data_IF_895471534377
#
_entry.id   IF_895471534377
#
_cell.length_a   1.000
_cell.length_b   1.000
_cell.length_c   1.000
_cell.angle_alpha   90.00
_cell.angle_beta   90.00
_cell.angle_gamma   90.00
#
_symmetry.space_group_name_H-M   'P 1'
#
loop_
_entity.id
_entity.type
_entity.pdbx_description
1 polymer ?
#
# COMPACT_ATOMS: atom_id res chain seq x y z
N UNK A 1 12.06 11.55 51.34
CA UNK A 1 12.08 10.21 51.04
C UNK A 1 10.84 9.91 50.55
N UNK A 2 9.68 10.10 51.62
CA UNK A 2 8.77 9.46 50.91
C UNK A 2 7.83 10.16 49.88
N UNK A 3 8.39 11.49 49.84
CA UNK A 3 7.99 12.67 48.63
C UNK A 3 8.38 11.91 47.13
N UNK A 4 9.66 11.62 46.84
CA UNK A 4 10.12 10.61 45.37
C UNK A 4 9.66 9.97 45.58
N UNK A 5 8.66 8.94 46.18
CA UNK A 5 8.35 7.75 46.10
C UNK A 5 6.71 7.84 45.45
N UNK A 6 6.05 9.16 45.29
CA UNK A 6 4.95 9.70 44.88
C UNK A 6 5.20 9.97 43.47
N UNK A 7 6.24 10.44 43.49
CA UNK A 7 6.75 11.26 41.69
C UNK A 7 6.73 10.25 41.01
N UNK A 8 7.79 9.08 41.41
CA UNK A 8 7.47 8.04 40.71
C UNK A 8 6.70 6.91 40.15
N UNK A 9 5.26 7.22 40.82
CA UNK A 9 4.30 6.66 41.14
C UNK A 9 3.32 7.06 40.24
N UNK A 10 3.28 8.45 39.60
CA UNK A 10 2.75 9.36 39.41
C UNK A 10 2.60 9.24 37.41
N UNK A 11 4.15 9.15 37.46
CA UNK A 11 4.58 8.35 35.79
C UNK A 11 4.49 7.21 35.42
N UNK A 12 4.18 6.37 35.81
CA UNK A 12 3.83 4.63 36.09
C UNK A 12 2.16 5.15 35.03
N UNK A 13 1.48 5.84 35.03
CA UNK A 13 -0.48 6.66 34.69
C UNK A 13 0.11 7.30 33.86
N UNK A 14 0.86 7.47 32.87
CA UNK A 14 0.46 7.93 31.89
C UNK A 14 0.15 6.70 30.70
N UNK A 15 -1.17 6.72 30.08
CA UNK A 15 -1.68 5.52 29.33
C UNK A 15 -0.73 5.82 28.17
N UNK A 16 -0.25 5.14 27.79
CA UNK A 16 -0.12 3.67 26.93
C UNK A 16 -1.14 4.31 25.88
N UNK A 17 -1.71 5.49 25.35
CA UNK A 17 -2.06 5.65 24.24
C UNK A 17 -1.64 4.93 22.69
N UNK A 18 -2.09 3.84 22.33
CA UNK A 18 -1.71 3.13 21.61
C UNK A 18 -2.49 4.20 20.86
N UNK A 19 -1.47 4.41 19.74
CA UNK A 19 -1.96 5.84 18.94
C UNK A 19 -2.83 5.11 17.99
N UNK A 20 -4.44 4.98 17.94
CA UNK A 20 -5.26 5.08 17.33
C UNK A 20 -5.45 6.22 16.41
N UNK A 21 -5.63 5.52 15.09
CA UNK A 21 -5.46 6.55 14.31
C UNK A 21 -6.52 6.93 13.58
N UNK A 22 -6.81 8.38 13.83
CA UNK A 22 -8.10 9.48 13.34
C UNK A 22 -7.85 9.67 12.10
N UNK A 23 -9.01 10.65 11.29
CA UNK A 23 -9.22 10.76 10.16
C UNK A 23 -8.18 11.99 10.16
N UNK A 24 -8.02 13.06 11.00
CA UNK A 24 -7.30 14.35 10.89
C UNK A 24 -5.88 13.99 10.99
N UNK A 25 -5.46 12.69 11.79
CA UNK A 25 -4.10 12.45 11.74
C UNK A 25 -3.36 11.97 10.07
N UNK A 26 -4.76 11.17 9.80
CA UNK A 26 -4.15 11.02 8.16
C UNK A 26 -4.23 11.96 7.30
N UNK A 27 -4.60 13.53 7.66
CA UNK A 27 -4.82 14.12 6.67
C UNK A 27 -3.90 15.63 7.42
N UNK A 28 -3.83 15.36 8.30
CA UNK A 28 -2.44 16.41 8.72
C UNK A 28 -1.27 16.26 8.62
N UNK A 29 -0.71 14.98 8.02
CA UNK A 29 0.41 14.28 8.52
C UNK A 29 0.79 14.01 6.41
N UNK A 30 0.52 14.64 5.40
CA UNK A 30 0.72 14.03 4.19
C UNK A 30 1.72 13.73 3.94
N UNK A 31 2.88 13.87 4.40
CA UNK A 31 4.24 13.30 4.51
C UNK A 31 4.49 11.65 4.86
N UNK A 32 3.61 11.74 6.03
CA UNK A 32 3.56 10.35 6.71
C UNK A 32 2.75 9.36 6.21
N UNK A 33 1.73 9.91 5.51
CA UNK A 33 0.29 9.37 5.21
C UNK A 33 0.41 10.03 3.58
N UNK A 34 0.57 9.05 2.76
CA UNK A 34 0.43 9.36 1.43
C UNK A 34 -1.00 8.79 0.65
N UNK A 35 -1.81 9.91 0.39
CA UNK A 35 -2.75 9.41 -0.33
C UNK A 35 -2.99 8.86 -1.49
N UNK A 36 -3.41 7.63 -1.63
CA UNK A 36 -3.44 6.73 -2.71
C UNK A 36 -4.27 6.86 -3.42
N UNK A 37 -5.50 6.63 -3.28
CA UNK A 37 -6.62 7.26 -4.07
C UNK A 37 -7.79 7.55 -3.55
N UNK A 38 -8.40 8.66 -4.40
CA UNK A 38 -10.03 9.11 -3.44
C UNK A 38 -11.36 8.47 -4.09
N UNK A 39 -12.29 7.96 -3.46
CA UNK A 39 -13.22 7.06 -4.30
C UNK A 39 -14.51 8.04 -3.67
N UNK A 40 -15.77 7.93 -4.35
CA UNK A 40 -16.90 8.94 -3.55
C UNK A 40 -16.86 8.42 -2.75
N UNK A 41 -16.72 7.21 -1.79
CA UNK A 41 -17.31 6.69 -0.96
C UNK A 41 -16.19 6.37 0.25
N UNK A 42 -14.67 6.52 0.24
CA UNK A 42 -13.72 6.19 0.33
C UNK A 42 -12.50 6.54 0.20
N UNK A 43 -11.11 6.66 0.75
CA UNK A 43 -10.09 6.83 0.52
C UNK A 43 -9.05 6.02 1.17
N UNK A 44 -7.71 6.21 0.25
CA UNK A 44 -6.80 5.27 0.71
C UNK A 44 -5.93 5.81 0.98
N UNK A 45 -5.07 5.51 1.94
CA UNK A 45 -4.04 6.24 2.82
C UNK A 45 -2.46 5.20 2.79
N UNK A 46 -1.67 5.38 2.74
CA UNK A 46 -0.50 4.26 2.77
C UNK A 46 0.47 5.13 3.99
N UNK A 47 1.23 4.24 4.68
CA UNK A 47 2.30 5.01 5.79
C UNK A 47 3.25 4.53 5.58
N UNK A 48 4.29 5.61 4.74
CA UNK A 48 5.42 5.75 3.63
C UNK A 48 6.30 4.79 4.45
N UNK A 49 6.42 4.70 5.90
CA UNK A 49 7.92 4.34 6.67
C UNK A 49 7.14 2.96 7.00
N UNK A 50 6.31 2.42 6.52
CA UNK A 50 5.92 1.26 6.80
C UNK A 50 5.80 0.29 5.70
N UNK A 51 6.88 0.69 4.66
CA UNK A 51 7.09 -0.06 3.53
C UNK A 51 8.55 -1.61 4.02
N UNK A 52 8.17 -2.87 3.89
CA UNK A 52 9.25 -3.97 4.57
C UNK A 52 9.32 -4.73 3.00
N UNK A 53 9.90 -4.76 2.81
CA UNK A 53 10.61 -5.73 1.49
C UNK A 53 10.84 -7.49 1.81
N UNK A 54 10.23 -8.16 1.33
CA UNK A 54 10.08 -9.61 2.06
C UNK A 54 10.14 -10.32 1.26
N UNK A 55 10.35 -9.98 0.20
CA UNK A 55 11.16 -11.13 -1.18
C UNK A 55 11.87 -9.50 -1.87
N UNK A 56 13.15 -10.36 -2.72
CA UNK A 56 14.09 -9.64 -3.49
C UNK A 56 14.90 -10.25 -4.51
N UNK A 57 14.04 -10.70 -5.05
CA UNK A 57 14.73 -11.77 -5.99
C UNK A 57 13.88 -11.65 -7.74
N UNK A 58 14.78 -10.87 -8.35
CA UNK A 58 14.54 -10.72 -9.73
C UNK A 58 13.85 -11.97 -10.25
N UNK A 59 12.64 -12.35 -11.55
CA UNK A 59 11.79 -11.13 -11.34
C UNK A 59 10.72 -10.96 -10.39
N UNK A 60 10.82 -11.29 -9.09
CA UNK A 60 10.12 -11.30 -8.08
C UNK A 60 10.11 -10.59 -7.24
N UNK A 61 9.47 -9.63 -6.42
CA UNK A 61 9.63 -8.55 -5.65
C UNK A 61 8.15 -8.88 -4.53
N UNK A 62 8.68 -9.30 -3.57
CA UNK A 62 7.03 -8.77 -2.44
C UNK A 62 7.23 -7.86 -1.48
N UNK A 63 6.45 -7.24 -1.74
CA UNK A 63 6.21 -5.66 -0.06
C UNK A 63 5.47 -6.24 0.55
N UNK A 64 5.57 -5.46 1.85
CA UNK A 64 4.56 -5.33 2.84
C UNK A 64 4.25 -3.97 3.07
N UNK A 65 3.14 -3.12 3.48
CA UNK A 65 2.94 -2.07 3.74
C UNK A 65 1.88 -1.75 4.24
N UNK A 66 1.51 -0.83 5.07
CA UNK A 66 0.20 -0.18 6.42
C UNK A 66 -0.55 0.68 5.24
N UNK A 67 -1.64 0.12 4.96
CA UNK A 67 -2.47 1.19 4.50
C UNK A 67 -4.21 0.96 5.40
N UNK A 68 -4.08 2.24 5.32
CA UNK A 68 -5.64 2.78 5.71
C UNK A 68 -6.84 3.49 4.93
N UNK A 69 -7.77 2.45 5.05
CA UNK A 69 -9.00 2.26 4.04
C UNK A 69 -9.41 3.54 5.57
N UNK A 70 -10.40 4.89 4.49
CA UNK A 70 -11.07 5.52 5.24
C UNK A 70 -12.51 5.28 4.39
N UNK A 71 -13.38 5.15 5.42
CA UNK A 71 -15.09 4.65 4.48
C UNK A 71 -16.04 5.75 4.95
N UNK A 72 -16.28 6.92 4.52
CA UNK A 72 -16.69 7.81 4.77
C UNK A 72 -18.58 7.02 5.14
N UNK A 73 -18.87 6.24 4.06
CA UNK A 73 -20.42 5.68 4.70
C UNK A 73 -20.59 5.27 5.71
N UNK A 74 -19.45 4.53 6.32
CA UNK A 74 -19.38 4.27 7.64
C UNK A 74 -18.73 4.77 8.96
N UNK A 75 -18.18 5.93 8.96
CA UNK A 75 -17.64 6.89 9.47
C UNK A 75 -16.03 6.09 10.03
N UNK A 76 -15.97 5.22 9.10
CA UNK A 76 -14.65 4.16 9.84
C UNK A 76 -13.21 4.33 9.00
N UNK A 77 -12.67 3.71 9.80
CA UNK A 77 -11.09 3.49 9.06
C UNK A 77 -10.46 2.56 9.14
N UNK A 78 -10.54 1.55 8.60
CA UNK A 78 -9.51 0.25 8.54
C UNK A 78 -7.87 0.29 8.19
N UNK A 79 -7.42 -0.49 9.52
CA UNK A 79 -6.35 -0.80 9.32
C UNK A 79 -5.51 -2.01 8.45
N UNK A 80 -4.45 -1.56 7.55
CA UNK A 80 -4.97 -2.95 6.59
C UNK A 80 -3.62 -3.06 6.56
N UNK A 81 -3.23 -4.55 6.50
CA UNK A 81 -1.40 -4.68 5.85
C UNK A 81 -1.84 -5.22 4.88
N UNK A 82 -1.20 -4.45 3.99
CA UNK A 82 -0.53 -5.03 2.53
C UNK A 82 0.11 -5.80 2.13
N UNK A 83 0.34 -6.88 1.52
CA UNK A 83 1.12 -7.55 1.17
C UNK A 83 0.57 -8.25 -0.65
N UNK A 84 1.85 -7.34 -1.12
CA UNK A 84 2.20 -6.96 -2.38
C UNK A 84 2.88 -7.94 -2.92
N UNK A 85 2.90 -8.59 -3.99
CA UNK A 85 3.81 -9.62 -4.88
C UNK A 85 3.41 -8.88 -6.36
N UNK A 86 5.31 -9.31 -6.72
CA UNK A 86 5.47 -8.42 -8.50
C UNK A 86 5.89 -9.16 -9.32
N UNK A 87 5.44 -9.80 -10.35
CA UNK A 87 6.22 -10.38 -11.42
C UNK A 87 6.77 -9.44 -12.67
N UNK A 88 7.82 -8.81 -12.39
CA UNK A 88 8.26 -7.88 -12.98
C UNK A 88 8.60 -8.07 -14.20
N UNK A 89 7.75 -8.94 -15.12
CA UNK A 89 8.38 -9.81 -16.09
C UNK A 89 7.02 -9.34 -16.41
N UNK A 90 5.94 -9.22 -16.11
CA UNK A 90 4.75 -8.85 -16.57
C UNK A 90 4.36 -7.30 -16.76
N UNK A 91 5.68 -6.61 -16.03
CA UNK A 91 5.16 -5.17 -15.95
C UNK A 91 5.35 -4.46 -17.20
N UNK A 92 4.30 -3.42 -17.77
CA UNK A 92 4.47 -2.95 -19.03
C UNK A 92 6.19 -2.44 -19.73
N UNK A 93 6.88 -1.94 -19.04
CA UNK A 93 8.56 -1.74 -19.48
C UNK A 93 8.77 -3.30 -20.08
N UNK A 94 8.78 -3.95 -18.76
CA UNK A 94 9.05 -5.47 -19.36
C UNK A 94 8.97 -6.26 -20.56
N UNK A 95 7.45 -6.15 -20.84
CA UNK A 95 6.57 -6.78 -21.35
C UNK A 95 6.87 -5.69 -23.12
N UNK A 96 6.83 -4.55 -23.04
CA UNK A 96 7.15 -4.16 -24.37
C UNK A 96 8.79 -4.15 -24.64
N UNK A 97 9.76 -3.89 -23.73
CA UNK A 97 11.20 -4.72 -24.35
C UNK A 97 10.68 -6.06 -24.65
N UNK A 98 10.12 -6.83 -23.76
CA UNK A 98 10.01 -8.24 -24.84
C UNK A 98 9.60 -8.23 -25.88
N UNK A 99 8.90 -7.63 -26.20
CA UNK A 99 8.48 -7.49 -27.57
C UNK A 99 8.78 -7.09 -28.65
N UNK A 100 9.73 -5.79 -27.77
CA UNK A 100 10.95 -5.04 -29.03
C UNK A 100 11.88 -5.83 -29.60
N UNK A 101 12.51 -6.55 -28.58
CA UNK A 101 13.51 -7.64 -29.27
C UNK A 101 13.18 -8.59 -30.16
N UNK A 102 11.52 -9.39 -30.29
CA UNK A 102 11.09 -10.22 -30.89
C UNK A 102 10.65 -9.32 -32.41
N UNK A 103 10.31 -7.77 -32.49
CA UNK A 103 9.98 -7.62 -33.69
C UNK A 103 10.53 -5.70 -33.57
N UNK A 104 11.86 -6.38 -34.17
CA UNK A 104 12.37 -4.60 -34.25
C UNK A 104 11.92 -3.53 -34.59
N UNK A 105 11.25 -4.25 -35.52
CA UNK A 105 10.47 -2.79 -36.78
C UNK A 105 8.94 -2.25 -36.29
N UNK A 106 8.51 -2.90 -34.96
CA UNK A 106 7.32 -2.91 -34.41
C UNK A 106 7.51 -0.81 -33.73
N UNK A 107 6.35 -0.43 -33.77
CA UNK A 107 6.30 1.37 -33.71
C UNK A 107 5.89 1.13 -32.01
N UNK A 108 6.37 2.34 -31.37
CA UNK A 108 6.41 3.00 -30.13
C UNK A 108 4.59 2.74 -29.53
N UNK A 109 3.82 2.73 -30.63
CA UNK A 109 2.28 2.83 -30.39
C UNK A 109 2.37 1.17 -29.97
N UNK A 110 2.45 0.77 -30.80
CA UNK A 110 2.35 -1.14 -31.15
C UNK A 110 2.45 -1.62 -30.02
N UNK A 111 3.53 -0.90 -29.42
CA UNK A 111 4.29 -1.80 -28.16
C UNK A 111 3.73 -1.51 -27.10
N UNK A 112 3.41 -0.43 -26.79
CA UNK A 112 2.15 0.09 -25.91
C UNK A 112 1.09 -0.29 -25.87
N UNK A 113 0.42 -0.95 -26.83
CA UNK A 113 -1.00 -1.25 -27.29
C UNK A 113 -0.42 -2.89 -26.72
N UNK A 114 0.12 -3.78 -26.80
CA UNK A 114 0.79 -5.11 -26.95
C UNK A 114 0.89 -5.00 -25.27
N UNK A 115 1.96 -4.43 -24.77
CA UNK A 115 2.07 -3.94 -23.58
C UNK A 115 0.62 -4.29 -22.26
N UNK A 116 -0.13 -3.54 -22.55
CA UNK A 116 -1.61 -2.92 -22.41
C UNK A 116 -2.28 -4.20 -22.26
N UNK A 117 -2.35 -4.51 -23.51
CA UNK A 117 -2.61 -5.96 -23.76
C UNK A 117 -2.64 -7.21 -22.90
N UNK A 118 -1.41 -7.27 -22.68
CA UNK A 118 -1.06 -8.46 -22.12
C UNK A 118 -1.46 -8.06 -20.54
N UNK A 119 -1.27 -6.86 -20.14
CA UNK A 119 -1.15 -6.43 -18.68
C UNK A 119 -2.56 -6.70 -18.26
N UNK A 120 -3.60 -6.72 -19.23
CA UNK A 120 -4.84 -6.87 -19.17
C UNK A 120 -5.32 -8.11 -18.65
N UNK A 121 -4.85 -8.96 -19.27
CA UNK A 121 -4.83 -10.89 -19.12
C UNK A 121 -4.11 -11.17 -18.12
N UNK A 122 -3.09 -10.72 -17.78
CA UNK A 122 -2.35 -10.83 -16.03
C UNK A 122 -1.10 -9.71 -15.93
N UNK A 123 -1.51 -9.02 -14.68
CA UNK A 123 -0.78 -7.61 -14.41
C UNK A 123 0.25 -8.34 -13.93
N UNK A 124 0.58 -9.47 -13.62
CA UNK A 124 1.70 -9.69 -12.49
C UNK A 124 1.75 -9.52 -11.12
N UNK A 125 0.58 -8.68 -10.40
CA UNK A 125 0.60 -7.98 -8.97
C UNK A 125 -0.73 -9.51 -8.53
N UNK A 126 0.07 -9.97 -7.37
CA UNK A 126 -0.82 -10.12 -6.30
C UNK A 126 -1.05 -9.65 -5.23
N UNK A 127 -1.99 -9.27 -4.88
CA UNK A 127 -2.43 -8.50 -3.30
C UNK A 127 -3.10 -9.22 -2.28
N UNK A 128 -2.32 -9.56 -0.98
CA UNK A 128 -3.08 -10.16 -0.04
C UNK A 128 -3.79 -8.87 1.40
N UNK A 129 -4.48 -8.94 1.45
CA UNK A 129 -5.22 -7.94 2.58
C UNK A 129 -5.29 -8.57 4.65
N UNK A 130 -4.73 -7.98 5.10
CA UNK A 130 -5.31 -8.54 6.12
C UNK A 130 -5.48 -7.07 6.86
N UNK A 131 -6.89 -7.25 7.57
CA UNK A 131 -7.22 -5.88 8.13
C UNK A 131 -6.81 -6.24 9.70
N UNK A 132 -6.49 -5.35 10.43
CA UNK A 132 -5.70 -5.77 11.67
C UNK A 132 -6.59 -5.05 12.39
N UNK A 133 -7.23 -3.69 12.41
CA UNK A 133 -8.00 -2.98 13.14
C UNK A 133 -9.53 -1.59 12.63
N UNK A 134 -10.40 -1.84 13.35
CA UNK A 134 -11.41 -0.38 12.53
C UNK A 134 -11.17 0.44 13.88
N UNK A 135 -11.49 1.71 13.68
CA UNK A 135 -11.07 3.05 13.99
C UNK A 135 -12.56 3.89 13.79
N UNK A 136 -12.96 4.59 14.32
CA UNK A 136 -13.74 5.48 14.57
C UNK A 136 -13.18 7.25 13.91
N UNK A 137 -13.95 7.92 13.47
CA UNK A 137 -12.83 9.09 12.56
C UNK A 137 -11.93 9.67 14.15
N UNK A 138 -12.73 10.04 15.38
CA UNK A 138 -11.72 10.23 16.00
C UNK A 138 -10.69 9.45 16.32
N UNK A 139 -10.12 8.19 15.80
CA UNK A 139 -9.70 7.43 16.60
C UNK A 139 -9.46 5.98 17.74
N UNK A 140 -11.14 6.47 17.92
CA UNK A 140 -11.28 5.02 19.12
C UNK A 140 -11.74 3.79 18.00
N UNK A 141 -11.43 2.88 18.94
CA UNK A 141 -11.04 1.35 18.40
C UNK A 141 -12.52 0.99 18.47
N UNK A 142 -13.02 0.56 17.34
CA UNK A 142 -14.56 -0.22 17.18
C UNK A 142 -14.06 -1.73 17.89
N UNK A 143 -14.89 -1.77 18.63
CA UNK A 143 -14.68 -3.11 19.64
C UNK A 143 -15.48 -4.28 19.28
N UNK A 144 -16.43 -4.07 18.28
CA UNK A 144 -17.52 -4.87 17.05
C UNK A 144 -16.02 -5.98 16.42
N UNK A 145 -15.65 -6.94 16.82
CA UNK A 145 -14.84 -7.85 16.55
C UNK A 145 -15.27 -7.86 14.71
N UNK A 146 -14.62 -7.30 13.88
CA UNK A 146 -15.01 -7.42 12.70
C UNK A 146 -13.91 -8.38 12.20
N UNK A 147 -14.28 -9.64 11.47
CA UNK A 147 -13.58 -11.04 11.23
C UNK A 147 -12.50 -10.11 10.97
N UNK A 148 -11.36 -10.61 11.15
CA UNK A 148 -9.73 -10.55 10.17
C UNK A 148 -10.29 -11.27 8.82
N UNK A 149 -10.41 -10.20 7.97
CA UNK A 149 -10.51 -10.62 6.35
C UNK A 149 -9.24 -10.82 5.85
N UNK A 150 -8.95 -11.88 5.28
CA UNK A 150 -7.91 -11.99 4.59
C UNK A 150 -8.28 -12.50 3.16
N UNK A 151 -7.91 -10.87 2.33
CA UNK A 151 -8.28 -11.50 0.92
C UNK A 151 -7.32 -11.22 0.02
N UNK A 152 -7.04 -12.45 -0.56
CA UNK A 152 -6.34 -12.56 -1.86
C UNK A 152 -6.58 -12.57 -2.95
N UNK A 153 -5.92 -11.23 -4.06
CA UNK A 153 -7.05 -11.58 -4.92
C UNK A 153 -5.34 -10.86 -5.95
N UNK A 154 -5.58 -11.38 -7.23
CA UNK A 154 -4.98 -11.01 -8.92
C UNK A 154 -5.44 -9.82 -8.69
N UNK A 155 -4.58 -8.25 -8.87
CA UNK A 155 -4.74 -7.26 -9.04
C UNK A 155 -5.13 -7.32 -10.74
N UNK A 156 -6.28 -6.65 -11.60
CA UNK A 156 -6.44 -6.79 -12.54
C UNK A 156 -5.82 -5.22 -12.86
N UNK A 157 -5.64 -5.06 -14.31
CA UNK A 157 -5.41 -3.72 -14.52
C UNK A 157 -6.11 -2.74 -14.59
N UNK A 158 -5.66 -1.12 -14.50
CA UNK A 158 -6.70 -0.12 -13.68
C UNK A 158 -7.58 -0.77 -12.86
N UNK A 159 -7.37 -1.61 -12.08
CA UNK A 159 -8.55 -1.49 -11.13
C UNK A 159 -7.81 -1.00 -9.88
N UNK A 160 -8.81 -0.31 -8.46
CA UNK A 160 -7.86 -0.16 -8.17
C UNK A 160 -7.22 -0.37 -6.65
N UNK A 161 -7.07 -1.31 -6.39
CA UNK A 161 -5.86 -2.60 -5.69
C UNK A 161 -4.45 -2.47 -7.24
N UNK A 162 -4.93 -2.62 -8.00
CA UNK A 162 -3.92 -2.65 -9.43
C UNK A 162 -2.53 -0.85 -8.96
N UNK A 163 -3.78 -0.33 -8.80
CA UNK A 163 -3.27 1.19 -8.54
C UNK A 163 -2.40 1.53 -7.36
N UNK A 164 -3.40 1.38 -6.76
CA UNK A 164 -2.57 1.06 -4.89
C UNK A 164 -1.26 0.45 -5.17
N UNK A 165 -1.02 -0.68 -5.82
CA UNK A 165 -0.13 -2.00 -5.47
C UNK A 165 1.00 -1.07 -6.83
N UNK A 166 0.99 -0.52 -7.56
CA UNK A 166 2.17 0.54 -8.45
C UNK A 166 2.32 1.61 -7.29
N UNK A 167 1.65 2.14 -6.84
CA UNK A 167 1.87 3.17 -5.90
C UNK A 167 2.87 2.97 -4.94
N UNK A 168 2.44 1.94 -4.15
CA UNK A 168 3.72 1.20 -3.06
C UNK A 168 4.80 0.66 -3.90
N UNK A 169 4.87 0.23 -5.43
CA UNK A 169 6.64 -0.17 -5.62
C UNK A 169 6.87 0.80 -6.40
N UNK A 170 6.18 2.29 -6.55
CA UNK A 170 7.16 3.26 -6.93
C UNK A 170 7.35 4.14 -5.81
N UNK A 171 6.75 4.34 -4.75
CA UNK A 171 7.68 4.67 -3.56
C UNK A 171 8.38 3.79 -2.80
N UNK A 172 8.66 2.50 -3.03
CA UNK A 172 9.87 1.80 -2.61
C UNK A 172 10.94 1.97 -3.47
N UNK A 173 10.63 2.08 -5.29
CA UNK A 173 11.39 2.50 -6.16
C UNK A 173 12.38 3.87 -6.30
N UNK A 174 11.53 4.44 -5.35
CA UNK A 174 12.02 6.15 -5.24
C UNK A 174 13.23 5.99 -4.34
N UNK A 175 13.10 4.78 -3.37
CA UNK A 175 14.03 5.23 -2.45
C UNK A 175 15.65 4.31 -3.23
N UNK A 176 15.08 3.80 -4.08
CA UNK A 176 16.46 2.99 -4.95
C UNK A 176 16.86 3.45 -6.41
N UNK A 177 17.64 4.13 -6.53
CA UNK A 177 17.33 5.20 -7.84
C UNK A 177 17.81 4.52 -8.91
N UNK A 178 17.86 3.29 -8.99
CA UNK A 178 18.14 2.34 -10.01
C UNK A 178 17.74 2.07 -11.10
N UNK A 179 16.25 1.84 -10.91
CA UNK A 179 15.46 1.04 -11.93
C UNK A 179 15.02 1.74 -12.84
N UNK A 180 14.91 2.96 -13.45
CA UNK A 180 14.59 3.92 -14.58
C UNK A 180 15.29 5.12 -15.00
N UNK A 181 16.17 5.00 -14.65
CA UNK A 181 17.17 6.40 -15.21
C UNK A 181 17.87 5.73 -16.62
N UNK A 182 16.84 4.97 -17.18
CA UNK A 182 17.49 4.38 -18.34
C UNK A 182 16.72 4.26 -19.55
N UNK A 183 15.44 5.24 -19.77
CA UNK A 183 14.69 5.96 -20.89
C UNK A 183 14.93 6.83 -21.02
#
# INVERSE_FOLDING_TARGET
>A
MKRLLFLSLLLIFIPLNAYAISLETLQSNPTKYIKLGEYPTSTYYFEQNSIKVLRDSFPYLTLQAKVYLVMYDQLAIADDSFTVSYDCNRSLPSLAISKAIESPNITTHELTDYAIAEAKKDSGIVVNINANNYYQFDGTITTNGSPIVVLKEKAKFETVLYSIANKIFYHHNQCREYFFAGM
#
